data_IF_799336096165
#
_entry.id   IF_799336096165
#
_cell.length_a   1.000
_cell.length_b   1.000
_cell.length_c   1.000
_cell.angle_alpha   90.00
_cell.angle_beta   90.00
_cell.angle_gamma   90.00
#
_symmetry.space_group_name_H-M   'P 1'
#
loop_
_entity.id
_entity.type
_entity.pdbx_description
1 polymer ?
#
# COMPACT_ATOMS: atom_id res chain seq x y z
N UNK A 1 11.83 -9.53 7.49
CA UNK A 1 10.92 -9.13 7.91
C UNK A 1 10.03 -9.42 8.72
N UNK A 2 10.03 -8.12 10.11
CA UNK A 2 10.04 -8.83 11.02
C UNK A 2 7.99 -9.11 11.11
N UNK A 3 7.71 -10.18 11.60
CA UNK A 3 6.13 -10.44 11.75
C UNK A 3 5.70 -9.13 12.75
N UNK A 4 4.93 -8.26 11.83
CA UNK A 4 3.93 -7.57 12.70
C UNK A 4 2.73 -8.49 13.47
N UNK A 5 2.28 -8.49 14.03
CA UNK A 5 0.83 -8.66 14.63
C UNK A 5 0.20 -7.97 14.50
N UNK A 6 -0.79 -7.87 13.60
CA UNK A 6 -1.71 -6.92 13.38
C UNK A 6 -2.72 -6.97 14.40
N UNK A 7 -3.23 -7.92 15.21
CA UNK A 7 -4.32 -8.39 15.98
C UNK A 7 -4.01 -8.08 17.11
N UNK A 8 -2.68 -7.86 17.86
CA UNK A 8 -2.43 -7.43 19.04
C UNK A 8 -1.91 -5.91 18.80
N UNK A 9 -1.86 -5.65 17.70
CA UNK A 9 -1.58 -3.63 17.37
C UNK A 9 -3.03 -3.41 17.62
N UNK A 10 -4.09 -4.22 16.99
CA UNK A 10 -5.42 -3.66 17.09
C UNK A 10 -5.74 -3.98 18.38
N UNK A 11 -5.57 -4.53 19.22
CA UNK A 11 -6.25 -4.70 20.81
C UNK A 11 -5.85 -3.81 21.27
N UNK A 12 -4.15 -3.46 21.05
CA UNK A 12 -3.18 -2.47 21.83
C UNK A 12 -4.16 -0.78 21.29
N UNK A 13 -4.42 -0.62 20.37
CA UNK A 13 -4.89 0.69 20.00
C UNK A 13 -6.39 0.97 20.66
N UNK A 14 -7.33 -0.42 20.83
CA UNK A 14 -8.31 0.45 21.19
C UNK A 14 -8.20 -0.05 23.09
N UNK A 15 -6.97 0.06 23.49
CA UNK A 15 -6.97 0.24 24.49
C UNK A 15 -6.49 1.24 25.42
N UNK A 16 -6.93 1.15 26.67
CA UNK A 16 -6.32 2.50 27.74
C UNK A 16 -5.07 3.09 27.51
N UNK A 17 -4.26 2.13 27.52
CA UNK A 17 -3.04 2.37 27.08
C UNK A 17 -1.81 3.07 25.79
N UNK A 18 -3.30 2.54 24.47
CA UNK A 18 -3.08 3.81 23.64
C UNK A 18 -3.38 5.11 23.71
N UNK A 19 -4.31 5.41 24.84
CA UNK A 19 -4.81 6.87 25.03
C UNK A 19 -3.54 7.31 25.92
N UNK A 20 -3.29 6.62 26.94
CA UNK A 20 -1.72 7.03 28.12
C UNK A 20 -0.87 7.22 27.08
N UNK A 21 -0.63 6.60 26.12
CA UNK A 21 0.88 6.68 25.01
C UNK A 21 0.75 8.03 24.20
N UNK A 22 -0.32 8.12 23.73
CA UNK A 22 -1.02 9.82 22.81
C UNK A 22 -0.91 10.77 23.95
N UNK A 23 -1.34 10.84 25.44
CA UNK A 23 -1.44 11.70 26.54
C UNK A 23 -0.01 11.91 26.85
N UNK A 24 0.68 10.57 26.97
CA UNK A 24 2.30 11.10 27.13
C UNK A 24 3.28 12.00 26.10
N UNK A 25 3.01 11.22 24.41
CA UNK A 25 3.13 12.00 23.84
C UNK A 25 2.97 13.60 23.70
N UNK A 26 1.76 13.78 23.84
CA UNK A 26 1.06 15.20 23.67
C UNK A 26 2.27 16.21 24.91
N UNK A 27 1.79 15.65 26.18
CA UNK A 27 2.64 16.41 27.36
C UNK A 27 4.25 16.37 26.88
N UNK A 28 5.06 15.39 25.78
CA UNK A 28 6.22 15.56 25.83
C UNK A 28 6.58 16.37 24.95
N UNK A 29 5.59 16.78 24.02
CA UNK A 29 5.52 17.74 22.60
C UNK A 29 4.98 18.79 22.37
N UNK A 30 3.93 19.33 23.55
CA UNK A 30 3.30 20.77 23.36
C UNK A 30 2.59 21.24 24.73
N UNK A 31 2.90 22.57 24.47
CA UNK A 31 2.94 23.56 25.58
C UNK A 31 1.37 23.98 24.92
N UNK A 32 0.63 23.23 24.82
CA UNK A 32 -1.20 24.49 24.42
C UNK A 32 -1.96 23.16 25.86
N UNK A 33 -1.51 24.37 26.24
CA UNK A 33 -3.38 24.34 27.53
C UNK A 33 -4.70 24.27 26.67
N UNK A 34 -5.54 23.35 26.85
CA UNK A 34 -7.10 23.55 26.24
C UNK A 34 -7.02 23.47 24.79
N UNK A 35 -6.12 22.78 24.35
CA UNK A 35 -6.66 22.02 23.23
C UNK A 35 -6.88 20.58 23.06
N UNK A 36 -8.19 19.69 23.15
CA UNK A 36 -8.49 18.31 22.74
C UNK A 36 -7.42 17.90 21.84
N UNK A 37 -7.19 16.41 22.30
CA UNK A 37 -6.39 15.56 21.83
C UNK A 37 -6.14 15.49 20.21
N UNK A 38 -7.69 15.13 19.82
CA UNK A 38 -8.20 15.38 18.50
C UNK A 38 -7.92 16.42 17.85
N UNK A 39 -7.98 17.60 18.14
CA UNK A 39 -7.36 19.15 17.66
C UNK A 39 -6.17 19.15 17.22
N UNK A 40 -4.95 18.71 18.11
CA UNK A 40 -3.68 18.76 18.33
C UNK A 40 -3.24 17.60 17.23
N UNK A 41 -3.60 16.50 17.44
CA UNK A 41 -3.47 15.46 16.05
C UNK A 41 -4.04 15.93 14.57
N UNK A 42 -5.60 16.37 14.44
CA UNK A 42 -5.27 17.06 13.18
C UNK A 42 -5.11 18.40 12.86
N UNK A 43 -4.16 18.92 14.13
CA UNK A 43 -3.11 19.91 12.91
C UNK A 43 -1.21 19.39 13.01
N UNK A 44 -1.34 18.32 13.77
CA UNK A 44 0.13 17.77 13.17
C UNK A 44 -0.02 17.33 11.69
N UNK A 45 -1.56 16.08 11.71
CA UNK A 45 -1.70 15.54 9.98
C UNK A 45 -1.99 16.58 9.46
N UNK A 46 -2.53 17.82 9.80
CA UNK A 46 -2.45 19.01 8.49
C UNK A 46 -1.22 19.78 8.18
N UNK A 47 -0.66 19.98 9.33
CA UNK A 47 1.16 20.24 9.19
C UNK A 47 2.50 19.21 8.59
N UNK A 48 1.59 17.99 8.71
CA UNK A 48 2.58 16.92 8.43
C UNK A 48 2.64 16.78 6.93
N UNK A 49 1.56 17.35 6.21
CA UNK A 49 1.48 17.29 4.73
C UNK A 49 1.17 16.01 4.25
N UNK A 50 0.80 15.44 3.14
CA UNK A 50 0.13 14.55 2.49
C UNK A 50 1.78 13.41 2.77
N UNK A 51 1.74 12.53 3.62
CA UNK A 51 3.31 11.47 3.25
C UNK A 51 3.36 11.40 1.41
N UNK A 52 4.44 11.53 1.06
CA UNK A 52 4.80 11.56 0.20
C UNK A 52 4.78 9.73 -0.36
N UNK A 53 4.64 8.63 -0.88
CA UNK A 53 5.50 7.49 -1.43
C UNK A 53 6.62 7.64 -1.64
N UNK A 54 7.57 7.02 -0.45
CA UNK A 54 8.95 6.94 -0.34
C UNK A 54 9.13 5.97 -1.33
N UNK A 55 9.98 5.76 -2.00
CA UNK A 55 10.65 5.06 -3.05
C UNK A 55 10.98 3.64 -1.95
N UNK A 56 11.59 3.85 -0.96
CA UNK A 56 11.65 2.62 -0.31
C UNK A 56 10.65 2.31 0.76
N UNK A 57 9.53 2.73 0.95
CA UNK A 57 8.69 1.84 1.86
C UNK A 57 7.51 1.00 1.11
N UNK A 58 7.74 0.87 0.19
CA UNK A 58 7.34 -0.84 -0.84
C UNK A 58 7.63 -0.76 -1.82
N UNK A 59 7.96 -2.35 -1.62
CA UNK A 59 8.38 -2.97 -2.79
C UNK A 59 7.74 -3.09 -3.86
N UNK A 60 7.19 -2.06 -4.02
CA UNK A 60 5.77 -2.00 -4.82
C UNK A 60 5.88 -1.68 -6.82
N UNK A 61 6.91 -1.28 -7.18
CA UNK A 61 7.32 -1.48 -8.43
C UNK A 61 7.56 -2.37 -9.42
N UNK A 62 6.56 -3.45 -9.80
CA UNK A 62 6.57 -4.30 -10.88
C UNK A 62 7.54 -3.85 -12.17
N UNK A 63 8.71 -4.61 -12.47
CA UNK A 63 8.82 -3.88 -14.12
C UNK A 63 8.13 -3.56 -14.99
N UNK A 64 8.29 -2.39 -15.31
CA UNK A 64 7.38 -1.74 -16.60
C UNK A 64 7.86 -2.46 -18.33
N UNK A 65 7.18 -3.62 -18.66
CA UNK A 65 7.82 -3.90 -20.24
C UNK A 65 6.74 -3.44 -20.99
N UNK A 66 7.04 -3.05 -22.35
CA UNK A 66 6.35 -2.69 -23.29
C UNK A 66 6.49 -3.78 -24.35
N UNK A 67 5.85 -4.31 -24.88
CA UNK A 67 5.77 -5.00 -26.18
C UNK A 67 4.88 -4.62 -27.51
N UNK A 68 5.18 -4.67 -28.57
CA UNK A 68 4.47 -4.25 -29.78
C UNK A 68 3.53 -5.41 -30.13
N UNK A 69 2.31 -5.73 -29.93
CA UNK A 69 1.81 -6.90 -31.17
C UNK A 69 1.32 -6.26 -31.90
N UNK A 70 0.64 -7.25 -32.91
CA UNK A 70 -0.32 -7.25 -33.86
C UNK A 70 -1.56 -6.80 -34.03
N UNK A 71 -2.37 -5.89 -34.72
CA UNK A 71 -3.31 -5.43 -34.06
C UNK A 71 -4.59 -6.64 -33.66
N UNK A 72 -4.69 -7.48 -34.79
CA UNK A 72 -5.51 -8.80 -34.34
C UNK A 72 -5.02 -9.39 -32.69
N UNK A 73 -3.71 -9.59 -32.81
CA UNK A 73 -3.54 -10.47 -31.21
C UNK A 73 -3.92 -9.76 -30.07
N UNK A 74 -3.73 -7.98 -30.05
CA UNK A 74 -4.26 -7.23 -29.47
C UNK A 74 -6.06 -7.25 -28.79
N UNK A 75 -6.50 -7.30 -29.87
CA UNK A 75 -7.63 -7.37 -30.15
C UNK A 75 -8.65 -8.70 -29.26
N UNK A 76 -7.34 -9.94 -29.60
CA UNK A 76 -8.04 -11.13 -28.76
C UNK A 76 -7.86 -10.88 -27.66
N UNK A 77 -6.25 -10.45 -27.29
CA UNK A 77 -6.11 -10.20 -25.66
C UNK A 77 -7.14 -9.65 -25.12
N UNK A 78 -8.12 -8.49 -25.72
CA UNK A 78 -8.74 -7.77 -24.90
C UNK A 78 -10.16 -8.58 -24.81
N UNK A 79 -10.33 -9.26 -26.09
CA UNK A 79 -11.93 -10.20 -26.06
C UNK A 79 -11.47 -11.13 -24.86
N UNK A 80 -10.49 -11.78 -24.61
CA UNK A 80 -10.23 -12.86 -23.62
C UNK A 80 -10.06 -12.31 -22.38
N UNK A 81 -9.67 -11.20 -22.29
CA UNK A 81 -9.20 -10.64 -20.95
C UNK A 81 -10.57 -10.18 -20.07
N UNK A 82 -11.99 -9.97 -21.10
CA UNK A 82 -13.09 -9.02 -20.96
C UNK A 82 -13.74 -10.64 -20.65
N UNK A 83 -13.70 -11.84 -21.14
CA UNK A 83 -14.45 -12.90 -21.33
C UNK A 83 -14.23 -13.13 -19.77
N UNK A 84 -12.80 -13.22 -19.41
CA UNK A 84 -12.65 -13.92 -18.18
C UNK A 84 -12.68 -12.90 -16.72
N UNK A 85 -12.87 -11.68 -17.00
CA UNK A 85 -13.00 -10.66 -16.20
C UNK A 85 -11.39 -10.42 -15.53
N UNK A 86 -10.77 -10.79 -16.52
CA UNK A 86 -9.10 -10.16 -15.98
C UNK A 86 -8.79 -8.78 -16.47
N UNK A 87 -7.65 -8.51 -16.18
CA UNK A 87 -7.05 -7.57 -17.14
C UNK A 87 -6.00 -7.63 -18.09
N UNK A 88 -5.57 -7.25 -19.15
CA UNK A 88 -4.64 -7.67 -20.12
C UNK A 88 -3.37 -7.59 -19.15
N UNK A 89 -2.93 -7.32 -18.41
CA UNK A 89 -1.70 -7.43 -17.51
C UNK A 89 -1.70 -8.74 -16.85
N UNK A 90 -2.60 -9.09 -16.25
CA UNK A 90 -3.20 -10.50 -15.37
C UNK A 90 -2.62 -11.84 -16.56
N UNK A 91 -3.52 -11.53 -17.63
CA UNK A 91 -3.03 -12.51 -18.80
C UNK A 91 -2.15 -12.82 -19.44
N UNK A 92 -1.15 -11.66 -19.76
CA UNK A 92 -0.14 -11.34 -20.14
C UNK A 92 1.16 -11.55 -18.97
N UNK A 93 0.73 -11.59 -17.80
CA UNK A 93 2.02 -12.51 -16.94
C UNK A 93 1.82 -13.81 -16.68
N UNK A 94 0.38 -14.95 -16.78
CA UNK A 94 -0.01 -15.56 -16.70
C UNK A 94 0.98 -16.58 -17.74
N UNK A 95 0.85 -15.97 -19.00
CA UNK A 95 1.08 -16.36 -20.53
C UNK A 95 2.91 -16.68 -20.08
N UNK A 96 3.80 -15.50 -19.83
CA UNK A 96 4.74 -15.20 -19.45
C UNK A 96 5.44 -16.34 -18.39
N UNK A 97 4.29 -17.05 -17.30
CA UNK A 97 4.98 -17.05 -16.13
C UNK A 97 4.82 -19.30 -17.14
N UNK A 98 3.76 -19.14 -17.88
CA UNK A 98 3.84 -20.48 -18.70
C UNK A 98 4.46 -20.53 -19.61
N UNK A 99 5.19 -19.27 -19.94
CA UNK A 99 6.19 -19.53 -21.53
C UNK A 99 7.58 -19.99 -20.49
N UNK A 100 7.94 -19.01 -19.37
CA UNK A 100 8.91 -19.30 -18.61
C UNK A 100 9.08 -20.31 -17.94
N UNK A 101 9.79 -21.32 -17.56
CA UNK A 101 10.28 -22.42 -16.52
C UNK A 101 10.82 -21.72 -15.60
N UNK A 102 10.38 -22.07 -14.52
CA UNK A 102 10.88 -21.69 -12.90
C UNK A 102 12.66 -21.89 -12.88
N UNK A 103 13.12 -23.05 -13.65
CA UNK A 103 14.44 -22.85 -14.04
C UNK A 103 15.05 -21.86 -15.19
N UNK A 104 14.67 -20.50 -15.70
CA UNK A 104 14.86 -20.03 -15.97
C UNK A 104 15.56 -18.49 -15.53
N UNK A 105 16.13 -18.31 -13.98
CA UNK A 105 15.92 -17.84 -12.62
C UNK A 105 17.65 -18.01 -12.64
#
# INVERSE_FOLDING_TARGET
MKNVDYDALSMWAESEDAVVALEETLAAGSTTRGASAGEVAARVFASAGRPRLSRDNGKGVSPRRQVRLPDELNARLDAYAKAQGLSPSEVMREALQKYLPASAA
#
